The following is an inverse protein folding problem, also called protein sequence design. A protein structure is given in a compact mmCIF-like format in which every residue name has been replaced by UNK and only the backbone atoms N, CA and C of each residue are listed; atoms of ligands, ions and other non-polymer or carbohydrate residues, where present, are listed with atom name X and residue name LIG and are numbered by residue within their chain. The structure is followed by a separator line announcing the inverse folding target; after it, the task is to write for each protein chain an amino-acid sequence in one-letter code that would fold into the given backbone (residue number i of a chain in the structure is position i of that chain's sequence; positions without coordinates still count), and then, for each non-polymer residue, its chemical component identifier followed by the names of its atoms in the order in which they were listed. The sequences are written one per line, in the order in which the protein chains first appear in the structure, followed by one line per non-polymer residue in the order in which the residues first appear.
data_IF_638816308224
#
_entry.id   IF_638816308224
#
_cell.length_a   1.000
_cell.length_b   1.000
_cell.length_c   1.000
_cell.angle_alpha   90.00
_cell.angle_beta   90.00
_cell.angle_gamma   90.00
#
_symmetry.space_group_name_H-M   'P 1'
#
loop_
_entity.id
_entity.type
_entity.pdbx_description
1 polymer ?
#
# COMPACT_ATOMS: atom_id res chain seq x y z
N UNK A 1 -15.76 -32.83 -26.25
CA UNK A 1 -14.67 -31.48 -26.72
C UNK A 1 -15.10 -30.70 -25.34
N UNK A 2 -13.89 -30.99 -24.19
CA UNK A 2 -13.37 -30.01 -23.10
C UNK A 2 -12.99 -28.68 -23.56
N UNK A 3 -13.94 -28.02 -23.44
CA UNK A 3 -13.27 -26.59 -23.95
C UNK A 3 -11.91 -25.97 -22.84
N UNK A 4 -11.22 -26.20 -22.89
CA UNK A 4 -10.15 -25.46 -22.34
C UNK A 4 -10.04 -24.34 -21.77
N UNK A 5 -10.91 -23.51 -21.60
CA UNK A 5 -11.26 -21.71 -21.33
C UNK A 5 -9.45 -21.70 -20.97
N UNK A 6 -8.62 -22.21 -19.80
CA UNK A 6 -7.23 -21.72 -19.34
C UNK A 6 -6.70 -21.50 -20.29
N UNK A 7 -6.21 -22.43 -20.58
CA UNK A 7 -4.94 -22.92 -22.00
C UNK A 7 -5.39 -21.72 -22.93
N UNK A 8 -6.44 -21.56 -23.55
CA UNK A 8 -7.14 -20.10 -24.30
C UNK A 8 -6.74 -19.13 -23.99
N UNK A 9 -6.68 -19.00 -22.84
CA UNK A 9 -7.01 -17.21 -22.15
C UNK A 9 -5.31 -17.24 -21.91
N UNK A 10 -4.40 -18.18 -21.44
CA UNK A 10 -3.35 -18.16 -21.30
C UNK A 10 -2.28 -17.77 -22.58
N UNK A 11 -2.21 -18.83 -23.68
CA UNK A 11 -2.32 -18.16 -24.81
C UNK A 11 -2.32 -17.27 -25.79
N UNK A 12 -4.27 -16.57 -25.09
CA UNK A 12 -4.35 -15.11 -25.49
C UNK A 12 -3.33 -13.73 -25.04
N UNK A 13 -3.09 -14.59 -23.56
CA UNK A 13 -2.29 -13.45 -22.86
C UNK A 13 -1.03 -12.82 -23.08
N UNK A 14 -0.05 -14.67 -23.59
CA UNK A 14 0.97 -14.60 -23.71
C UNK A 14 1.36 -13.67 -25.21
N UNK A 15 0.50 -14.11 -26.23
CA UNK A 15 0.61 -13.26 -27.50
C UNK A 15 0.39 -11.91 -27.43
N UNK A 16 -0.83 -11.41 -26.47
CA UNK A 16 -0.62 -9.80 -26.03
C UNK A 16 0.66 -9.17 -25.43
N UNK A 17 1.30 -9.74 -24.56
CA UNK A 17 2.27 -9.71 -24.00
C UNK A 17 3.47 -9.80 -24.43
N UNK A 18 3.06 -10.87 -25.63
CA UNK A 18 5.09 -10.47 -26.44
C UNK A 18 4.85 -9.88 -27.38
N UNK A 19 3.06 -9.37 -28.21
CA UNK A 19 3.19 -8.20 -29.21
C UNK A 19 3.08 -7.18 -28.73
N UNK A 20 2.97 -6.41 -27.10
CA UNK A 20 2.99 -4.82 -26.93
C UNK A 20 3.61 -4.96 -25.68
N UNK A 21 4.53 -3.95 -26.04
CA UNK A 21 5.85 -3.71 -25.05
C UNK A 21 4.64 -2.99 -23.70
N UNK A 22 3.50 -2.18 -23.81
CA UNK A 22 3.00 -2.01 -22.92
C UNK A 22 2.20 -2.86 -21.85
N UNK A 23 2.07 -3.64 -22.10
CA UNK A 23 1.08 -4.93 -21.48
C UNK A 23 2.59 -5.96 -20.95
N UNK A 24 3.80 -5.56 -21.25
CA UNK A 24 4.79 -6.68 -20.48
C UNK A 24 4.56 -6.12 -18.91
N UNK A 25 4.36 -7.67 -18.19
CA UNK A 25 4.25 -7.44 -17.05
C UNK A 25 5.75 -7.87 -16.57
N UNK A 26 7.07 -6.33 -16.64
CA UNK A 26 7.60 -6.40 -16.20
C UNK A 26 8.30 -7.39 -14.51
N UNK A 27 7.58 -7.26 -13.51
CA UNK A 27 7.46 -7.47 -12.24
C UNK A 27 7.23 -8.36 -11.96
N UNK A 28 7.09 -9.76 -12.43
CA UNK A 28 7.38 -11.10 -12.05
C UNK A 28 8.52 -12.00 -12.49
N UNK A 29 9.14 -11.13 -13.42
CA UNK A 29 10.69 -11.62 -13.86
C UNK A 29 12.03 -11.05 -12.70
N UNK A 30 10.83 -10.57 -11.46
CA UNK A 30 12.59 -9.57 -11.13
C UNK A 30 12.28 -10.36 -9.39
N UNK A 31 14.07 -10.54 -8.94
CA UNK A 31 13.53 -10.74 -7.48
C UNK A 31 13.94 -9.51 -6.59
N UNK A 32 13.24 -9.77 -5.30
CA UNK A 32 13.22 -8.01 -5.00
C UNK A 32 14.32 -8.21 -3.90
N UNK A 33 14.81 -7.46 -3.48
CA UNK A 33 15.95 -7.45 -2.07
C UNK A 33 15.44 -7.32 -0.82
N UNK A 34 13.75 -7.54 -0.75
CA UNK A 34 12.98 -8.37 0.67
C UNK A 34 12.23 -9.02 0.34
N UNK A 35 11.91 -10.45 0.51
CA UNK A 35 11.46 -11.41 0.75
C UNK A 35 10.78 -12.09 1.81
N UNK A 36 9.39 -11.99 2.39
CA UNK A 36 8.75 -12.50 3.64
C UNK A 36 8.16 -13.55 3.37
N UNK A 37 8.61 -14.22 4.14
CA UNK A 37 7.11 -15.50 4.32
C UNK A 37 6.46 -15.68 5.13
N UNK A 38 5.60 -15.18 5.10
CA UNK A 38 4.05 -14.65 6.40
C UNK A 38 3.91 -16.24 7.29
N UNK A 39 3.94 -17.44 6.81
CA UNK A 39 3.61 -18.15 7.61
C UNK A 39 5.16 -18.72 8.36
N UNK A 40 6.16 -18.82 7.79
CA UNK A 40 7.46 -19.08 7.84
C UNK A 40 8.35 -18.49 9.11
N UNK A 41 7.74 -16.98 9.33
CA UNK A 41 8.28 -15.86 9.63
C UNK A 41 7.37 -15.34 10.68
N UNK A 42 7.69 -15.98 12.29
CA UNK A 42 6.38 -15.30 13.36
C UNK A 42 6.60 -13.82 13.75
N UNK A 43 8.27 -13.43 13.63
CA UNK A 43 7.85 -12.41 13.71
C UNK A 43 9.32 -11.40 13.08
N UNK A 44 9.33 -10.63 12.50
CA UNK A 44 10.40 -9.88 11.46
C UNK A 44 12.01 -10.04 12.27
N UNK A 45 12.71 -9.89 11.92
CA UNK A 45 14.16 -9.54 12.09
C UNK A 45 14.45 -8.47 12.23
N UNK A 46 15.65 -8.03 12.87
CA UNK A 46 15.94 -6.35 13.23
C UNK A 46 16.56 -5.86 11.90
N UNK A 47 17.18 -6.75 11.36
CA UNK A 47 17.53 -6.42 9.75
C UNK A 47 16.61 -6.24 8.98
N UNK A 48 15.32 -7.21 9.00
CA UNK A 48 14.36 -7.18 7.89
C UNK A 48 13.29 -5.72 8.46
N UNK A 49 13.24 -5.17 9.48
CA UNK A 49 12.69 -3.76 9.73
C UNK A 49 13.62 -2.36 8.91
N UNK A 50 14.89 -2.87 9.49
CA UNK A 50 15.51 -1.70 9.03
C UNK A 50 15.57 -1.52 7.49
N UNK A 51 15.70 -2.87 6.75
CA UNK A 51 15.61 -2.95 5.37
C UNK A 51 14.24 -2.48 4.72
N UNK A 52 13.29 -3.21 5.41
CA UNK A 52 11.75 -2.52 5.12
C UNK A 52 11.56 -1.00 4.86
N UNK A 53 12.00 -0.38 6.35
CA UNK A 53 12.18 1.18 6.54
C UNK A 53 13.06 1.84 5.89
N UNK A 54 14.27 1.70 5.60
CA UNK A 54 15.21 1.70 4.65
C UNK A 54 14.57 1.59 3.01
N UNK A 55 13.43 1.18 2.59
CA UNK A 55 13.01 0.94 1.73
C UNK A 55 12.05 2.08 1.26
N UNK A 56 11.21 1.91 2.22
CA UNK A 56 10.05 3.16 2.31
C UNK A 56 10.76 3.91 2.09
N UNK A 57 11.86 4.85 2.67
CA UNK A 57 12.55 6.00 2.65
C UNK A 57 12.88 6.29 0.97
N UNK A 58 13.77 5.12 0.60
CA UNK A 58 13.61 5.37 -1.00
C UNK A 58 12.93 5.69 -1.91
N UNK A 59 11.31 5.05 -1.31
CA UNK A 59 10.29 4.78 -2.19
C UNK A 59 9.51 6.54 -2.30
N UNK A 60 9.28 6.57 -1.14
CA UNK A 60 8.74 8.01 -0.89
C UNK A 60 9.81 9.01 -1.21
N UNK A 61 11.17 9.11 -1.23
CA UNK A 61 12.02 9.83 -2.35
C UNK A 61 11.69 10.40 -3.60
N UNK A 62 11.77 8.84 -3.62
CA UNK A 62 11.08 8.72 -5.52
C UNK A 62 9.69 9.14 -6.03
N UNK A 63 8.68 8.76 -4.95
CA UNK A 63 7.90 9.15 -5.34
C UNK A 63 7.59 11.21 -5.26
N UNK A 64 8.62 11.51 -3.98
CA UNK A 64 8.43 13.11 -4.72
C UNK A 64 9.26 13.64 -5.23
N UNK A 65 10.40 13.12 -5.63
CA UNK A 65 11.25 13.65 -7.43
C UNK A 65 9.97 13.30 -8.75
N UNK A 66 9.41 12.24 -8.43
CA UNK A 66 8.63 11.83 -9.25
C UNK A 66 7.55 12.79 -9.44
N UNK A 67 7.10 13.50 -8.53
CA UNK A 67 6.02 14.37 -8.82
C UNK A 67 6.56 15.46 -8.74
N UNK A 68 7.41 15.88 -8.29
CA UNK A 68 8.57 17.31 -8.60
C UNK A 68 8.98 17.47 -9.80
N UNK A 69 8.81 16.55 -10.49
CA UNK A 69 9.08 16.50 -12.24
C UNK A 69 8.15 16.69 -12.65
N UNK A 70 6.84 16.26 -12.39
CA UNK A 70 5.43 16.71 -12.97
C UNK A 70 5.25 18.68 -13.10
N UNK A 71 5.76 18.91 -11.70
CA UNK A 71 5.40 20.87 -11.16
C UNK A 71 6.01 21.36 -12.14
N UNK A 72 6.86 20.59 -13.06
CA UNK A 72 7.34 21.74 -14.00
C UNK A 72 6.56 21.90 -15.51
N UNK A 73 5.65 20.84 -15.17
CA UNK A 73 4.69 20.90 -16.62
C UNK A 73 3.14 21.12 -16.24
N UNK A 74 2.95 22.34 -14.55
CA UNK A 74 2.06 22.55 -13.57
C UNK A 74 0.88 21.43 -13.27
N UNK A 75 1.33 20.04 -13.60
CA UNK A 75 0.62 18.86 -12.92
C UNK A 75 0.24 19.04 -11.22
N UNK A 76 -0.46 18.55 -10.90
CA UNK A 76 -0.30 18.00 -9.54
C UNK A 76 -0.91 16.12 -9.63
N UNK A 77 -0.49 16.12 -8.29
CA UNK A 77 -0.58 14.47 -7.92
C UNK A 77 -1.18 14.36 -6.55
N UNK A 78 -1.48 13.19 -6.18
CA UNK A 78 -2.22 12.73 -5.07
C UNK A 78 -0.55 12.21 -3.97
N UNK A 79 0.14 12.87 -3.83
CA UNK A 79 1.39 13.15 -3.04
C UNK A 79 1.16 12.06 -1.85
N UNK A 80 -0.09 12.98 -1.10
CA UNK A 80 -0.14 12.65 0.28
C UNK A 80 -0.72 11.17 0.26
N UNK A 81 -1.70 10.96 -0.16
CA UNK A 81 -2.17 9.32 0.06
C UNK A 81 -1.53 8.46 -0.97
N UNK A 82 -0.71 9.12 -1.42
CA UNK A 82 0.55 7.86 -2.42
C UNK A 82 1.58 7.47 -1.59
N UNK A 83 2.30 8.23 -0.70
CA UNK A 83 3.16 8.08 0.67
C UNK A 83 2.64 7.35 1.93
N UNK A 84 1.23 7.52 2.15
CA UNK A 84 0.79 6.76 2.92
C UNK A 84 0.60 5.21 2.60
N UNK A 85 0.46 5.07 1.24
CA UNK A 85 0.32 3.75 0.94
C UNK A 85 1.60 2.64 0.66
N UNK A 86 2.63 3.67 0.47
CA UNK A 86 4.15 2.73 0.74
C UNK A 86 4.41 1.83 1.35
N UNK A 87 3.78 2.16 3.08
CA UNK A 87 4.74 0.67 3.76
C UNK A 87 3.78 -0.70 3.44
N UNK A 88 2.44 -0.52 3.47
CA UNK A 88 1.54 -1.51 3.52
C UNK A 88 1.97 -2.41 2.01
N UNK A 89 2.28 -1.49 0.98
CA UNK A 89 2.39 -2.00 -0.58
C UNK A 89 3.52 -2.77 -0.47
N UNK A 90 4.53 -2.01 0.02
CA UNK A 90 5.91 -2.71 0.33
C UNK A 90 6.23 -4.03 1.09
N UNK A 91 5.15 -3.97 1.82
CA UNK A 91 5.38 -5.36 2.73
C UNK A 91 4.43 -6.35 1.85
N UNK A 92 3.31 -6.08 1.53
CA UNK A 92 2.88 -6.81 0.66
C UNK A 92 3.13 -7.22 -0.62
N UNK A 93 4.19 -6.74 -1.87
CA UNK A 93 4.87 -6.74 -2.73
C UNK A 93 5.74 -7.64 -2.16
N UNK A 94 6.58 -7.69 -1.06
CA UNK A 94 7.27 -8.29 -0.60
C UNK A 94 7.12 -9.78 -0.14
N UNK A 95 6.13 -10.06 0.21
CA UNK A 95 5.07 -11.45 0.31
C UNK A 95 5.87 -12.82 -0.47
N UNK A 96 5.87 -13.83 -0.37
CA UNK A 96 6.73 -14.79 -0.64
C UNK A 96 4.88 -15.45 -1.63
N UNK A 97 4.90 -16.56 -2.81
CA UNK A 97 4.10 -17.66 -3.01
C UNK A 97 2.96 -16.47 -3.82
N UNK A 98 3.45 -15.92 -4.87
CA UNK A 98 2.72 -14.73 -5.22
C UNK A 98 1.64 -15.55 -6.59
N UNK A 99 1.99 -16.80 -6.70
CA UNK A 99 0.62 -17.25 -7.51
C UNK A 99 -0.23 -17.65 -6.85
N UNK A 100 -0.17 -17.99 -5.59
CA UNK A 100 -1.71 -18.51 -5.00
C UNK A 100 -1.94 -16.92 -3.96
N UNK A 101 -1.26 -16.12 -4.30
CA UNK A 101 -1.41 -14.95 -3.85
C UNK A 101 -1.32 -14.01 -4.70
N UNK A 102 -2.24 -12.89 -4.48
CA UNK A 102 -2.59 -11.18 -5.48
C UNK A 102 -3.01 -10.42 -4.41
N UNK A 103 -2.63 -8.99 -4.65
CA UNK A 103 -2.90 -7.83 -4.30
C UNK A 103 -3.65 -7.12 -5.66
N UNK A 104 -4.76 -6.20 -5.25
CA UNK A 104 -5.16 -4.89 -5.93
C UNK A 104 -5.01 -4.19 -5.21
N UNK A 105 -5.55 -3.04 -5.95
CA UNK A 105 -5.34 -1.47 -5.32
C UNK A 105 -7.18 -0.84 -5.64
N UNK A 106 -7.87 -0.41 -4.64
CA UNK A 106 -8.97 0.12 -5.07
C UNK A 106 -9.11 1.64 -4.71
N UNK A 107 -7.97 2.89 -4.32
CA UNK A 107 -7.85 3.35 -4.47
C UNK A 107 -6.54 3.76 -5.54
N UNK A 108 -6.42 3.49 -6.51
CA UNK A 108 -5.81 3.68 -7.56
C UNK A 108 -5.44 4.91 -7.91
N UNK A 109 -5.84 5.91 -7.69
CA UNK A 109 -5.04 7.74 -7.70
C UNK A 109 -3.66 7.58 -6.88
N UNK A 110 -3.53 7.05 -5.79
CA UNK A 110 -2.29 6.79 -5.04
C UNK A 110 -1.09 6.30 -5.72
N UNK A 111 -1.20 6.34 -7.23
CA UNK A 111 -0.24 4.77 -8.06
C UNK A 111 1.52 5.54 -8.07
N UNK A 112 1.66 6.91 -7.59
CA UNK A 112 3.04 7.08 -7.72
C UNK A 112 3.25 6.33 -6.60
N UNK A 113 2.92 6.00 -5.19
CA UNK A 113 3.14 4.69 -4.19
C UNK A 113 3.88 3.84 -4.46
N UNK A 114 2.57 3.32 -5.02
CA UNK A 114 2.67 1.82 -6.10
C UNK A 114 3.69 1.80 -6.66
N UNK A 115 4.05 2.36 -7.29
CA UNK A 115 4.74 2.20 -8.62
C UNK A 115 6.46 2.33 -7.98
N UNK A 116 6.55 3.61 -6.96
CA UNK A 116 8.20 3.89 -6.52
C UNK A 116 8.40 2.40 -5.35
N UNK A 117 7.30 2.21 -4.42
CA UNK A 117 7.16 0.91 -3.81
C UNK A 117 7.61 -0.67 -5.03
N UNK A 118 7.33 -0.85 -6.37
CA UNK A 118 7.73 -1.71 -6.87
C UNK A 118 9.03 -1.15 -7.20
N UNK A 119 9.74 0.08 -7.52
CA UNK A 119 10.65 0.69 -8.53
C UNK A 119 11.68 0.21 -6.83
N UNK A 120 11.31 0.67 -5.65
CA UNK A 120 12.51 0.08 -4.35
C UNK A 120 12.39 -0.81 -4.22
N UNK A 121 11.79 -2.30 -4.34
CA UNK A 121 11.60 -3.46 -4.81
C UNK A 121 12.64 -4.06 -5.58
N UNK A 122 13.27 -3.53 -6.65
CA UNK A 122 14.06 -3.51 -8.11
C UNK A 122 13.07 -3.83 -8.63
N UNK A 123 12.04 -3.91 -9.08
CA UNK A 123 10.64 -4.56 -10.43
C UNK A 123 10.74 -3.54 -11.35
N UNK A 124 10.92 -2.10 -10.67
CA UNK A 124 11.15 -1.19 -11.89
C UNK A 124 12.46 -0.67 -11.74
N UNK A 125 12.61 0.17 -13.03
CA UNK A 125 13.69 1.12 -13.14
C UNK A 125 13.46 2.54 -12.30
N UNK A 126 14.18 2.83 -11.19
CA UNK A 126 14.18 4.11 -10.96
C UNK A 126 13.78 5.10 -11.41
N UNK A 127 14.64 5.37 -12.66
CA UNK A 127 14.51 6.43 -13.39
C UNK A 127 13.57 6.60 -14.43
N UNK A 128 12.92 5.66 -15.02
CA UNK A 128 11.61 5.10 -15.80
C UNK A 128 10.91 5.90 -14.49
N UNK A 129 10.38 5.60 -13.61
CA UNK A 129 9.02 5.72 -12.57
C UNK A 129 9.00 7.23 -12.42
N UNK A 130 10.41 7.88 -12.65
CA UNK A 130 10.88 9.67 -12.02
C UNK A 130 10.41 10.04 -13.40
N UNK A 131 10.90 9.66 -14.92
CA UNK A 131 10.77 10.41 -15.73
C UNK A 131 9.45 10.52 -16.68
N UNK A 132 8.80 9.08 -16.38
CA UNK A 132 7.61 8.70 -17.34
C UNK A 132 6.12 8.85 -16.59
N UNK A 133 6.36 9.20 -15.28
CA UNK A 133 5.28 8.80 -14.73
C UNK A 133 4.02 10.64 -15.02
N UNK A 134 3.01 9.46 -15.61
CA UNK A 134 2.02 10.38 -15.98
C UNK A 134 1.99 11.38 -16.92
N UNK A 135 3.26 10.72 -18.10
CA UNK A 135 3.87 11.06 -19.09
C UNK A 135 3.59 9.74 -20.31
N UNK A 136 2.42 9.30 -20.31
CA UNK A 136 2.40 8.15 -21.22
C UNK A 136 1.36 6.71 -20.70
N UNK A 137 1.84 6.04 -21.07
CA UNK A 137 0.95 4.89 -20.81
C UNK A 137 2.25 3.43 -19.71
N UNK A 138 3.09 4.18 -19.95
CA UNK A 138 4.22 3.49 -19.17
C UNK A 138 4.25 3.83 -17.54
N UNK A 139 3.99 4.47 -17.29
CA UNK A 139 3.75 4.74 -15.67
C UNK A 139 2.66 5.26 -15.39
N UNK A 140 1.20 5.03 -15.75
CA UNK A 140 0.04 5.59 -15.46
C UNK A 140 -0.33 6.28 -14.00
N UNK A 141 -1.15 7.79 -14.08
CA UNK A 141 -1.60 8.45 -13.26
C UNK A 141 -2.23 7.29 -12.06
N UNK A 142 -3.06 6.16 -12.35
CA UNK A 142 -3.50 5.47 -12.16
C UNK A 142 -3.19 4.24 -11.90
N UNK A 143 -3.29 3.33 -10.97
CA UNK A 143 -2.46 1.60 -10.78
C UNK A 143 -3.01 0.93 -11.74
N UNK A 144 -2.11 0.49 -12.70
CA UNK A 144 -2.78 -0.22 -13.91
C UNK A 144 -2.19 -1.71 -13.41
N UNK A 145 -2.17 -2.30 -14.94
CA UNK A 145 -1.68 -4.11 -14.60
C UNK A 145 -0.51 -3.97 -15.49
N UNK A 146 -0.23 -2.56 -16.22
CA UNK A 146 1.32 -2.43 -16.80
C UNK A 146 1.45 -1.31 -15.93
N UNK A 147 2.80 -1.13 -15.61
CA UNK A 147 4.01 -1.99 -15.88
C UNK A 147 3.96 -3.51 -15.41
N UNK A 148 2.81 -3.74 -14.26
CA UNK A 148 2.68 -5.17 -14.06
C UNK A 148 2.48 -4.78 -12.46
N UNK A 149 2.66 -6.00 -11.71
CA UNK A 149 2.53 -5.83 -10.00
C UNK A 149 0.99 -6.28 -9.31
N UNK A 150 0.18 -5.58 -10.61
CA UNK A 150 -1.46 -6.17 -10.01
C UNK A 150 -1.71 -6.32 -11.33
N UNK A 151 -3.15 -7.53 -11.32
CA UNK A 151 -3.86 -8.43 -12.28
C UNK A 151 -4.91 -7.11 -12.53
N UNK A 152 -5.59 -6.16 -12.16
CA UNK A 152 -6.47 -5.55 -11.90
C UNK A 152 -6.05 -3.55 -12.39
N UNK A 153 -7.01 -3.06 -12.90
CA UNK A 153 -6.82 -1.62 -12.83
C UNK A 153 -7.64 -0.90 -12.07
N UNK A 154 -7.09 -0.32 -11.64
CA UNK A 154 -7.99 0.54 -10.58
C UNK A 154 -8.46 2.02 -11.50
N UNK A 155 -8.87 3.07 -10.73
CA UNK A 155 -9.63 3.95 -11.41
C UNK A 155 -10.78 4.55 -10.19
N UNK A 156 -11.63 3.94 -9.90
CA UNK A 156 -12.91 4.22 -9.60
C UNK A 156 -13.10 3.93 -8.19
N UNK A 157 -13.13 5.02 -7.23
CA UNK A 157 -13.15 4.21 -5.73
C UNK A 157 -14.52 3.45 -5.47
N UNK A 158 -14.01 2.47 -4.76
CA UNK A 158 -15.17 1.37 -4.35
C UNK A 158 -15.30 0.19 -5.59
N UNK A 159 -14.87 0.39 -6.70
CA UNK A 159 -14.85 -0.92 -7.60
C UNK A 159 -14.14 -1.60 -7.64
N UNK A 160 -12.92 -1.84 -7.06
CA UNK A 160 -11.87 -3.16 -7.35
C UNK A 160 -12.22 -3.42 -5.54
N UNK A 161 -13.43 -3.44 -4.92
CA UNK A 161 -13.70 -3.96 -4.05
C UNK A 161 -14.62 -5.61 -3.84
N UNK A 162 -15.29 -5.38 -4.42
CA UNK A 162 -16.13 -6.49 -5.29
C UNK A 162 -15.36 -7.21 -6.12
N UNK A 163 -14.26 -6.65 -7.15
CA UNK A 163 -13.44 -7.17 -8.08
C UNK A 163 -12.65 -7.95 -7.41
N UNK A 164 -12.18 -7.73 -6.31
CA UNK A 164 -10.71 -8.14 -5.24
C UNK A 164 -11.72 -9.82 -4.86
N UNK A 165 -13.02 -9.60 -4.33
CA UNK A 165 -13.94 -10.75 -3.93
C UNK A 165 -13.80 -11.23 -5.28
N UNK A 166 -14.44 -11.27 -6.02
CA UNK A 166 -14.44 -12.23 -7.39
C UNK A 166 -13.16 -12.83 -7.55
N UNK A 167 -11.62 -11.97 -7.50
CA UNK A 167 -10.34 -12.58 -7.50
C UNK A 167 -9.93 -13.37 -6.37
N UNK A 168 -10.63 -13.65 -5.61
CA UNK A 168 -10.29 -14.47 -3.92
C UNK A 168 -11.20 -15.70 -4.24
N UNK A 169 -12.06 -15.84 -5.13
CA UNK A 169 -13.22 -16.79 -5.04
C UNK A 169 -12.16 -17.81 -6.25
N UNK A 170 -11.49 -17.26 -7.32
CA UNK A 170 -11.23 -17.45 -8.62
C UNK A 170 -9.97 -18.36 -8.07
N UNK A 171 -9.09 -17.76 -7.31
CA UNK A 171 -8.09 -18.51 -6.31
C UNK A 171 -8.28 -19.34 -5.80
N UNK A 172 -8.88 -19.41 -5.07
CA UNK A 172 -9.61 -19.86 -4.02
C UNK A 172 -10.00 -22.00 -4.76
N UNK A 173 -11.17 -21.36 -6.04
CA UNK A 173 -11.09 -22.38 -6.89
C UNK A 173 -10.14 -23.27 -6.87
N UNK A 174 -8.94 -22.48 -7.66
CA UNK A 174 -7.37 -22.81 -8.28
C UNK A 174 -7.00 -23.18 -7.15
N UNK A 175 -6.27 -23.01 -6.08
CA UNK A 175 -5.40 -22.95 -5.41
C UNK A 175 -5.88 -23.45 -4.02
N UNK A 176 -6.96 -23.82 -3.70
CA UNK A 176 -7.56 -24.03 -2.06
C UNK A 176 -7.39 -22.77 -1.28
N UNK A 177 -6.93 -23.51 -0.15
CA UNK A 177 -6.12 -22.66 1.44
C UNK A 177 -5.57 -21.74 0.86
N UNK A 178 -4.57 -21.88 0.06
CA UNK A 178 -3.09 -21.37 -0.97
C UNK A 178 -3.29 -20.09 -0.79
N UNK A 179 -4.86 -19.49 -1.42
CA UNK A 179 -5.40 -18.47 -2.08
C UNK A 179 -5.51 -17.63 -1.17
N UNK A 180 -5.25 -16.09 -1.64
CA UNK A 180 -5.30 -14.96 -0.35
C UNK A 180 -5.12 -13.80 -1.97
N UNK A 181 -6.20 -13.21 -1.59
CA UNK A 181 -6.13 -11.50 -2.00
C UNK A 181 -5.80 -10.14 -1.05
N UNK A 182 -5.38 -9.45 -0.68
CA UNK A 182 -5.08 -8.75 0.08
C UNK A 182 -5.13 -7.13 -1.12
N UNK A 183 -6.30 -6.56 -0.86
CA UNK A 183 -6.76 -5.52 -1.58
C UNK A 183 -6.79 -4.22 -0.28
N UNK A 184 -5.79 -3.30 -1.20
CA UNK A 184 -5.72 -2.10 -0.47
C UNK A 184 -6.98 -1.01 -0.56
N UNK A 185 -7.04 -0.69 -0.01
CA UNK A 185 -8.25 0.54 0.00
C UNK A 185 -8.05 2.10 0.79
N UNK A 186 -8.93 2.91 0.12
CA UNK A 186 -9.07 4.05 0.69
C UNK A 186 -10.20 3.93 1.89
N UNK A 187 -9.79 5.36 2.59
CA UNK A 187 -10.85 5.91 3.47
C UNK A 187 -12.33 6.04 3.38
N UNK A 188 -12.30 6.38 1.81
CA UNK A 188 -13.61 6.71 1.21
C UNK A 188 -14.26 5.86 0.26
N UNK A 189 -13.51 4.79 -0.18
CA UNK A 189 -13.81 3.94 -1.55
C UNK A 189 -14.87 3.23 -0.86
N UNK A 190 -14.74 2.44 0.62
CA UNK A 190 -15.31 1.62 0.73
C UNK A 190 -16.68 1.76 1.30
N UNK A 191 -17.52 3.05 1.56
CA UNK A 191 -18.52 3.15 1.80
C UNK A 191 -19.56 3.22 0.17
N UNK A 192 -19.42 3.10 -0.92
CA UNK A 192 -19.73 3.42 -1.98
C UNK A 192 -20.78 1.79 -2.24
N UNK A 193 -21.92 2.26 -1.87
CA UNK A 193 -23.10 0.95 -2.72
C UNK A 193 -22.22 -0.03 -3.07
N UNK A 194 -21.49 -0.64 -4.41
CA UNK A 194 -20.95 -1.52 -4.52
C UNK A 194 -19.90 -2.05 -3.90
N UNK A 195 -19.13 -1.07 -3.02
CA UNK A 195 -18.19 -2.06 -1.86
C UNK A 195 -19.26 -2.45 -0.99
N UNK A 196 -20.12 -1.94 -0.28
CA UNK A 196 -21.10 -3.02 0.72
C UNK A 196 -21.35 -4.14 -0.11
N UNK A 197 -22.06 -4.06 -1.19
CA UNK A 197 -22.22 -5.68 -1.59
C UNK A 197 -21.04 -6.12 -1.85
N UNK A 198 -19.74 -5.66 -1.94
CA UNK A 198 -19.12 -6.67 -2.35
C UNK A 198 -18.08 -7.20 -0.71
N UNK A 199 -18.63 -6.56 0.30
CA UNK A 199 -18.03 -7.18 1.42
C UNK A 199 -18.97 -7.46 1.99
N UNK A 200 -20.34 -7.91 1.68
CA UNK A 200 -21.26 -8.56 2.08
C UNK A 200 -21.12 -10.23 1.48
N UNK A 201 -21.10 -9.86 0.22
CA UNK A 201 -20.44 -11.54 -1.16
C UNK A 201 -18.92 -12.11 -0.49
N UNK A 202 -18.22 -10.98 -0.01
CA UNK A 202 -16.96 -11.99 0.66
C UNK A 202 -17.39 -12.57 1.95
N UNK A 203 -18.04 -12.07 2.80
CA UNK A 203 -18.95 -13.28 3.50
C UNK A 203 -19.33 -14.15 3.66
N UNK A 204 -20.48 -13.80 2.69
CA UNK A 204 -21.50 -14.79 2.72
C UNK A 204 -20.80 -16.23 1.84
N UNK A 205 -19.63 -15.68 0.67
CA UNK A 205 -18.72 -16.64 -0.18
C UNK A 205 -17.61 -17.21 0.16
N UNK A 206 -17.54 -17.02 2.01
CA UNK A 206 -16.25 -16.96 2.38
C UNK A 206 -14.63 -17.14 1.74
N UNK A 207 -15.04 -16.01 0.83
CA UNK A 207 -13.56 -15.47 -0.11
C UNK A 207 -12.34 -15.31 0.66
N UNK A 208 -11.43 -16.03 0.73
CA UNK A 208 -10.09 -15.66 1.07
C UNK A 208 -9.52 -14.48 1.01
N UNK A 209 -10.15 -13.06 1.07
CA UNK A 209 -9.37 -11.48 1.05
C UNK A 209 -9.38 -11.33 2.55
N UNK A 210 -8.57 -10.04 1.96
CA UNK A 210 -8.41 -9.77 3.32
C UNK A 210 -8.04 -7.87 2.49
N UNK A 211 -9.01 -6.78 3.13
CA UNK A 211 -9.06 -5.88 2.86
C UNK A 211 -8.45 -4.42 3.78
N UNK A 212 -6.81 -4.04 3.59
CA UNK A 212 -6.17 -2.72 4.12
C UNK A 212 -6.67 -1.31 3.86
N UNK A 213 -7.13 -0.76 5.07
CA UNK A 213 -7.54 0.24 5.31
C UNK A 213 -6.33 1.66 5.08
N UNK A 214 -6.33 1.99 4.04
CA UNK A 214 -5.63 3.60 4.43
C UNK A 214 -6.40 4.58 5.15
N UNK A 215 -6.37 4.53 6.43
CA UNK A 215 -6.66 5.39 6.83
C UNK A 215 -5.84 6.97 7.61
N UNK A 216 -5.46 7.60 6.55
CA UNK A 216 -5.18 8.76 7.40
C UNK A 216 -5.25 10.19 7.81
N UNK A 217 -6.56 9.97 7.71
CA UNK A 217 -7.36 10.92 8.51
C UNK A 217 -7.87 11.97 7.63
N UNK A 218 -7.57 12.45 6.41
CA UNK A 218 -7.90 13.00 5.62
C UNK A 218 -8.42 12.75 4.04
N UNK A 219 -9.19 13.19 3.64
CA UNK A 219 -9.84 12.81 2.66
C UNK A 219 -10.03 14.69 1.42
N UNK A 220 -9.20 14.51 0.42
CA UNK A 220 -9.18 15.81 0.09
C UNK A 220 -8.35 16.79 0.97
N UNK A 221 -9.41 17.89 0.95
CA UNK A 221 -8.96 19.09 1.87
C UNK A 221 -9.56 19.02 3.22
N UNK A 222 -10.35 18.15 3.86
CA UNK A 222 -11.06 17.63 4.78
C UNK A 222 -10.56 16.70 5.95
N UNK A 223 -10.74 16.96 7.01
CA UNK A 223 -10.82 15.09 8.26
C UNK A 223 -11.70 14.38 7.53
N UNK A 224 -10.85 13.04 7.51
CA UNK A 224 -12.03 11.68 7.66
C UNK A 224 -13.20 11.99 8.02
N UNK A 225 -13.05 12.42 9.33
CA UNK A 225 -14.48 12.67 9.95
C UNK A 225 -15.57 13.66 9.51
N UNK A 226 -14.76 15.17 8.76
CA UNK A 226 -15.94 15.53 8.13
C UNK A 226 -16.38 15.64 7.07
N UNK A 227 -15.53 14.50 6.36
CA UNK A 227 -16.36 13.98 4.78
C UNK A 227 -16.76 13.02 5.19
N UNK A 228 -16.76 12.01 5.93
CA UNK A 228 -17.20 10.68 5.77
C UNK A 228 -18.26 10.28 7.13
N UNK A 229 -17.69 10.84 8.37
CA UNK A 229 -18.72 10.90 9.69
C UNK A 229 -19.04 9.83 10.39
N UNK A 230 -18.57 8.77 9.27
CA UNK A 230 -19.31 7.23 9.80
C UNK A 230 -18.35 6.43 10.01
N UNK A 231 -18.29 5.23 11.31
CA UNK A 231 -17.43 4.67 11.52
C UNK A 231 -17.35 3.61 10.63
N UNK A 232 -16.10 2.85 10.28
CA UNK A 232 -16.24 1.89 9.55
C UNK A 232 -16.43 0.30 10.06
N UNK A 233 -15.65 0.31 11.29
CA UNK A 233 -16.15 -1.00 12.01
C UNK A 233 -17.19 -1.63 12.22
N UNK A 234 -18.24 -1.22 12.67
CA UNK A 234 -19.78 -1.31 13.00
C UNK A 234 -20.39 -1.84 11.63
N UNK A 235 -20.15 -1.46 11.06
CA UNK A 235 -20.99 -1.49 9.47
C UNK A 235 -20.16 -2.53 8.33
N UNK A 236 -18.82 -2.58 8.82
CA UNK A 236 -18.10 -4.07 8.08
C UNK A 236 -18.20 -5.24 9.04
N UNK A 237 -18.24 -5.18 10.16
CA UNK A 237 -18.67 -6.08 11.18
C UNK A 237 -20.41 -6.60 10.74
N UNK A 238 -21.16 -5.31 10.44
CA UNK A 238 -22.29 -6.27 10.00
C UNK A 238 -22.83 -6.63 9.08
N UNK A 239 -21.47 -6.56 8.47
CA UNK A 239 -21.76 -7.36 7.19
C UNK A 239 -20.88 -8.87 7.02
N UNK A 240 -20.40 -8.75 7.50
CA UNK A 240 -19.93 -10.33 8.15
C UNK A 240 -18.28 -10.56 7.64
N UNK A 241 -17.46 -9.27 7.91
CA UNK A 241 -16.53 -9.19 7.64
C UNK A 241 -15.76 -9.02 9.03
N UNK A 242 -14.62 -9.71 9.22
CA UNK A 242 -14.09 -9.24 10.28
C UNK A 242 -13.05 -8.48 10.61
N UNK A 243 -13.35 -7.05 11.61
CA UNK A 243 -12.49 -6.68 11.66
C UNK A 243 -11.21 -6.40 12.41
N UNK A 244 -9.81 -6.05 12.24
CA UNK A 244 -8.71 -5.84 12.73
C UNK A 244 -8.02 -4.57 12.92
N UNK A 245 -8.12 -4.08 14.01
CA UNK A 245 -7.54 -3.07 14.61
C UNK A 245 -6.25 -2.88 15.45
N UNK A 246 -4.98 -2.78 13.97
CA UNK A 246 -3.95 -2.82 14.42
C UNK A 246 -3.65 -0.99 15.14
N UNK A 247 -2.88 -0.90 15.83
CA UNK A 247 -2.20 0.91 15.63
C UNK A 247 -2.14 1.60 15.04
N UNK A 248 -1.60 0.66 14.43
CA UNK A 248 -0.76 1.50 12.85
C UNK A 248 -0.70 0.96 11.81
N UNK A 249 -0.91 0.70 10.29
CA UNK A 249 -0.18 0.31 9.49
C UNK A 249 1.10 0.30 8.51
N UNK A 250 1.64 1.72 9.30
CA UNK A 250 2.95 2.29 8.69
C UNK A 250 4.17 1.69 9.56
N UNK A 251 3.78 1.23 11.17
CA UNK A 251 4.91 0.64 11.41
C UNK A 251 4.99 -1.24 11.29
N UNK A 252 6.47 -1.67 11.05
CA UNK A 252 6.69 -2.73 9.89
C UNK A 252 6.18 -4.07 10.86
N UNK A 253 6.29 -3.97 12.17
CA UNK A 253 5.65 -5.38 13.13
C UNK A 253 4.64 -5.07 13.32
N UNK A 254 3.72 -4.28 13.80
CA UNK A 254 2.88 -4.24 13.27
C UNK A 254 1.55 -4.36 12.90
N UNK A 255 2.32 -4.07 11.23
CA UNK A 255 1.33 -4.54 10.10
C UNK A 255 1.92 -5.71 10.43
N UNK A 256 3.41 -6.60 10.08
CA UNK A 256 3.36 -8.14 10.20
C UNK A 256 2.43 -8.94 10.87
N UNK A 257 2.46 -7.95 11.87
CA UNK A 257 1.57 -9.27 12.95
C UNK A 257 -0.37 -9.04 12.50
N UNK A 258 -0.48 -7.67 11.96
CA UNK A 258 -2.43 -7.89 11.44
C UNK A 258 -2.34 -8.43 9.96
N UNK A 259 -1.16 -8.66 9.16
CA UNK A 259 -1.39 -9.21 7.93
C UNK A 259 -1.06 -11.11 8.06
N UNK A 260 -0.82 -11.32 9.11
CA UNK A 260 -0.17 -12.35 9.78
C UNK A 260 -1.68 -13.26 9.98
N UNK A 261 -2.20 -12.41 11.31
CA UNK A 261 -3.79 -12.89 11.50
C UNK A 261 -4.40 -12.96 10.79
N UNK A 262 -4.67 -12.13 9.99
CA UNK A 262 -5.90 -11.79 8.34
C UNK A 262 -5.91 -12.79 7.08
N UNK A 263 -4.35 -13.77 7.17
CA UNK A 263 -3.96 -14.36 6.63
C UNK A 263 -4.57 -15.78 7.26
N UNK A 264 -4.08 -16.21 8.39
CA UNK A 264 -5.08 -17.25 9.71
C UNK A 264 -6.46 -17.18 9.26
N UNK A 265 -6.84 -15.83 9.04
CA UNK A 265 -8.92 -16.00 8.98
C UNK A 265 -9.17 -16.37 7.44
N UNK A 266 -8.09 -15.15 6.64
CA UNK A 266 -8.65 -16.23 4.90
C UNK A 266 -7.66 -17.63 4.86
N UNK A 267 -7.77 -18.37 5.56
CA UNK A 267 -6.86 -19.72 5.23
C UNK A 267 -8.25 -20.18 5.84
N UNK A 268 -9.27 -20.03 6.58
CA UNK A 268 -10.30 -20.64 6.67
C UNK A 268 -12.07 -19.93 6.64
N UNK A 269 -11.49 -19.50 5.66
CA UNK A 269 -12.17 -18.52 4.48
C UNK A 269 -13.26 -17.51 5.59
N UNK A 270 -12.53 -16.86 6.42
CA UNK A 270 -13.30 -15.36 6.86
C UNK A 270 -12.13 -14.56 6.45
N UNK A 271 -13.29 -13.85 5.77
CA UNK A 271 -12.16 -12.40 4.83
C UNK A 271 -12.83 -11.33 6.08
N UNK A 272 -11.66 -10.35 5.92
CA UNK A 272 -11.16 -9.14 7.08
C UNK A 272 -10.88 -7.79 6.44
N UNK A 273 -10.84 -7.16 7.23
CA UNK A 273 -10.38 -5.53 6.90
C UNK A 273 -9.50 -4.87 7.84
N UNK A 274 -8.65 -5.10 7.84
CA UNK A 274 -7.70 -4.00 8.94
C UNK A 274 -7.94 -2.72 8.71
N UNK A 275 -8.05 -1.97 9.66
CA UNK A 275 -8.17 -1.10 9.93
C UNK A 275 -7.79 -0.21 11.33
N UNK A 276 -6.95 0.71 10.56
CA UNK A 276 -5.67 1.16 11.72
C UNK A 276 -6.92 2.64 12.74
N UNK A 277 -6.37 1.67 13.60
CA UNK A 277 -7.15 2.77 15.22
C UNK A 277 -6.41 3.95 14.84
N UNK A 278 -5.82 4.57 13.96
CA UNK A 278 -5.22 5.73 14.68
C UNK A 278 -4.44 6.32 16.07
N UNK A 279 -3.97 4.83 16.89
CA UNK A 279 -3.88 5.38 18.39
C UNK A 279 -2.70 5.91 18.10
N UNK A 280 -2.89 7.18 19.16
CA UNK A 280 -1.66 7.92 19.34
C UNK A 280 -0.51 7.52 20.18
N UNK A 281 0.36 7.00 20.01
CA UNK A 281 1.46 5.95 20.38
C UNK A 281 2.65 6.88 20.54
N UNK A 282 3.01 8.06 20.26
CA UNK A 282 4.22 8.91 19.95
C UNK A 282 3.68 9.93 20.56
N UNK A 283 4.72 10.40 22.00
CA UNK A 283 4.36 11.81 22.16
C UNK A 283 5.07 13.25 21.18
N UNK A 284 4.67 13.93 21.36
CA UNK A 284 5.21 15.23 20.58
C UNK A 284 6.85 15.40 20.84
N UNK A 285 6.98 15.28 22.23
CA UNK A 285 8.07 15.11 22.82
C UNK A 285 9.12 13.97 21.75
N UNK A 286 8.86 12.91 21.90
CA UNK A 286 9.60 11.84 21.57
C UNK A 286 9.53 11.91 20.07
N UNK A 287 8.48 12.47 19.31
CA UNK A 287 8.65 13.01 17.58
C UNK A 287 9.58 14.31 17.47
N UNK A 288 10.09 15.06 18.55
CA UNK A 288 10.90 16.78 18.28
C UNK A 288 12.51 15.28 18.64
N UNK A 289 12.58 14.37 19.34
CA UNK A 289 13.83 14.07 19.54
C UNK A 289 14.11 13.21 18.52
N UNK A 290 12.91 12.53 17.60
CA UNK A 290 13.30 10.88 16.93
C UNK A 290 13.56 12.34 15.37
N UNK A 291 13.41 13.43 15.12
CA UNK A 291 13.46 13.58 13.98
C UNK A 291 14.56 15.24 14.22
N UNK A 292 14.74 15.69 15.20
CA UNK A 292 15.79 16.23 15.78
C UNK A 292 15.40 17.97 15.30
N UNK A 293 14.19 18.24 15.76
CA UNK A 293 12.89 19.64 15.86
C UNK A 293 12.18 19.40 16.95
N UNK A 294 12.86 19.24 18.14
CA UNK A 294 12.20 19.19 19.29
C UNK A 294 11.87 20.73 19.90
N UNK A 295 13.02 21.84 19.39
CA UNK A 295 13.00 23.22 19.83
C UNK A 295 11.80 23.90 19.00
N UNK A 296 11.76 23.75 17.65
CA UNK A 296 10.72 24.23 16.89
C UNK A 296 9.43 23.75 17.19
N UNK A 297 9.35 22.27 17.24
CA UNK A 297 8.00 21.87 17.81
C UNK A 297 7.14 22.25 18.99
N UNK A 298 8.24 22.31 20.10
CA UNK A 298 8.36 23.12 21.39
C UNK A 298 7.21 23.98 21.10
N UNK A 299 8.21 25.38 20.21
CA UNK A 299 7.62 26.46 20.29
C UNK A 299 6.38 26.48 19.58
N UNK A 300 6.13 25.87 18.69
CA UNK A 300 4.91 25.57 17.71
C UNK A 300 3.42 25.43 18.55
N UNK A 301 4.01 23.94 19.25
CA UNK A 301 3.32 23.56 20.52
C UNK A 301 2.68 24.86 21.76
N UNK A 302 3.26 25.15 22.09
CA UNK A 302 3.65 26.21 23.31
C UNK A 302 2.41 27.29 22.61
N UNK A 303 2.96 28.17 21.76
CA UNK A 303 1.93 28.96 21.15
C UNK A 303 1.08 28.57 20.74
N UNK A 304 0.77 27.26 20.54
CA UNK A 304 -0.86 26.53 20.12
C UNK A 304 -1.16 25.71 21.32
N UNK A 305 -0.52 26.23 22.68
CA UNK A 305 -1.53 26.05 23.68
C UNK A 305 -1.18 24.24 23.94
N UNK A 306 -0.84 23.63 23.46
CA UNK A 306 -0.67 21.97 22.90
C UNK A 306 0.90 21.58 24.21
N UNK A 307 0.87 20.85 25.39
CA UNK A 307 1.93 19.94 26.05
C UNK A 307 2.59 19.15 24.67
N UNK A 308 4.18 19.01 25.28
CA UNK A 308 4.52 17.95 24.72
C UNK A 308 4.45 16.75 24.91
N UNK A 309 3.45 16.14 25.93
CA UNK A 309 3.45 14.95 26.57
C UNK A 309 2.11 14.52 25.55
N UNK A 310 1.31 15.70 24.63
CA UNK A 310 0.64 15.45 23.89
C UNK A 310 1.19 14.16 22.95
N UNK A 311 -0.06 13.08 23.19
CA UNK A 311 0.62 11.69 22.24
C UNK A 311 -0.07 12.16 20.77
N UNK A 312 0.20 11.64 19.97
CA UNK A 312 0.36 12.10 18.34
C UNK A 312 0.30 10.75 17.28
N UNK A 313 -0.42 11.20 16.12
CA UNK A 313 0.14 10.14 15.51
C UNK A 313 0.52 10.69 13.91
N UNK A 314 1.65 10.00 13.40
CA UNK A 314 2.63 10.60 12.05
C UNK A 314 2.01 9.61 11.21
N UNK A 315 1.29 10.11 10.00
CA UNK A 315 0.80 9.90 8.86
C UNK A 315 1.96 10.24 8.19
N UNK A 316 2.26 8.87 6.90
CA UNK A 316 3.53 9.11 5.70
C UNK A 316 3.22 10.44 5.70
N UNK A 317 2.16 11.02 4.84
CA UNK A 317 1.94 11.99 4.35
C UNK A 317 2.56 13.26 4.47
N UNK A 318 2.70 13.21 5.99
CA UNK A 318 4.03 14.35 6.44
C UNK A 318 5.44 14.71 5.78
N UNK A 319 5.66 13.20 5.11
CA UNK A 319 6.83 13.84 4.44
C UNK A 319 7.11 14.39 3.17
N UNK A 320 5.97 14.46 2.78
CA UNK A 320 5.40 15.44 1.18
C UNK A 320 5.95 17.09 1.79
N UNK A 321 5.33 17.68 3.05
CA UNK A 321 5.47 19.06 3.02
C UNK A 321 6.56 19.59 2.89
N UNK A 322 6.76 20.74 2.52
CA UNK A 322 8.09 21.44 2.04
C UNK A 322 9.18 21.78 3.04
N UNK A 323 8.31 22.28 4.39
CA UNK A 323 9.01 22.98 5.35
C UNK A 323 8.25 22.23 7.01
N UNK A 324 9.60 22.64 7.71
CA UNK A 324 9.09 22.16 9.03
C UNK A 324 7.60 23.26 9.80
N UNK A 325 7.37 23.84 9.60
CA UNK A 325 6.02 24.68 10.09
C UNK A 325 4.57 24.06 9.11
N UNK A 326 4.71 23.90 7.65
CA UNK A 326 3.74 22.88 6.83
C UNK A 326 3.25 21.45 7.57
N UNK A 327 4.72 20.73 8.03
CA UNK A 327 4.75 19.83 8.56
C UNK A 327 3.99 19.53 9.89
N UNK A 328 4.30 20.66 11.09
CA UNK A 328 3.44 20.68 11.75
C UNK A 328 2.17 21.31 11.67
N UNK A 329 1.78 21.75 11.14
CA UNK A 329 0.55 22.22 10.99
C UNK A 329 -0.56 21.43 10.59
N UNK A 330 0.14 20.47 9.71
CA UNK A 330 -0.52 19.57 9.01
C UNK A 330 -0.66 18.41 10.96
N UNK A 331 0.71 18.22 11.22
CA UNK A 331 0.47 17.08 12.31
C UNK A 331 -0.57 17.46 13.36
N UNK A 332 -0.40 18.72 13.34
CA UNK A 332 -1.70 19.05 14.91
C UNK A 332 -2.92 19.00 13.58
N UNK A 333 -3.19 19.17 12.71
CA UNK A 333 -4.16 18.80 11.34
C UNK A 333 -5.02 17.21 12.02
N UNK A 334 -4.14 16.77 11.16
CA UNK A 334 -4.78 15.41 11.62
C UNK A 334 -5.48 14.71 12.58
N UNK A 335 -4.37 15.74 13.63
CA UNK A 335 -4.82 14.92 15.51
C UNK A 335 -5.74 15.63 16.12
N UNK A 336 -6.13 16.40 15.22
CA UNK A 336 -7.12 17.46 15.94
C UNK A 336 -6.65 18.54 17.05
N UNK A 337 -5.46 18.83 16.63
CA UNK A 337 -4.82 19.99 17.81
C UNK A 337 -4.78 21.36 17.06
N UNK A 338 -5.14 22.08 18.53
CA UNK A 338 -4.95 23.72 18.12
C UNK A 338 -3.84 24.33 17.14
N UNK A 339 -4.26 25.14 16.23
CA UNK A 339 -3.19 25.88 15.33
C UNK A 339 -2.93 24.25 14.10
N UNK A 340 -3.62 23.47 13.86
CA UNK A 340 -3.77 22.91 12.81
C UNK A 340 -4.28 23.28 11.41
N UNK A 341 -3.44 22.59 10.70
CA UNK A 341 -4.00 23.75 8.90
C UNK A 341 -3.91 22.22 8.16
N UNK A 342 -4.92 22.26 7.35
CA UNK A 342 -5.02 21.26 5.97
C UNK A 342 -4.43 22.15 4.37
N UNK A 343 -3.26 21.35 4.30
CA UNK A 343 -2.30 21.94 3.15
C UNK A 343 -2.42 20.78 1.93
N UNK A 344 -3.85 20.78 1.44
CA UNK A 344 -4.16 19.99 0.25
C UNK A 344 -2.97 20.03 -0.76
N UNK A 345 -3.19 21.60 -1.30
CA UNK A 345 -1.86 21.70 -2.24
C UNK A 345 -0.77 22.34 -2.05
N UNK A 346 -0.60 22.40 -1.00
CA UNK A 346 0.50 22.42 -0.18
C UNK A 346 1.73 21.16 -0.51
N UNK A 347 1.62 20.07 -1.21
CA UNK A 347 2.57 19.24 -1.65
C UNK A 347 3.06 19.17 -2.78
N UNK A 348 4.32 19.76 -3.01
CA UNK A 348 4.96 19.89 -4.39
C UNK A 348 4.92 21.03 -4.92
N UNK A 349 3.99 21.71 -5.19
CA UNK A 349 3.32 22.78 -6.06
C UNK A 349 4.10 24.12 -5.90
N UNK A 350 5.32 24.81 -6.42
CA UNK A 350 5.82 25.50 -6.91
C UNK A 350 6.78 25.45 -5.77
N UNK A 351 7.89 24.39 -5.56
CA UNK A 351 8.99 24.03 -4.44
C UNK A 351 9.88 23.69 -4.14
N UNK A 352 10.69 24.25 -3.36
CA UNK A 352 12.08 23.78 -3.53
C UNK A 352 12.02 22.35 -3.26
N UNK A 353 12.87 21.09 -4.35
CA UNK A 353 12.56 19.77 -4.10
C UNK A 353 13.87 19.43 -3.10
N UNK A 354 15.07 20.10 -2.54
CA UNK A 354 16.23 19.88 -2.11
C UNK A 354 15.52 20.23 -0.52
N UNK A 355 14.27 21.22 0.00
CA UNK A 355 13.90 21.27 1.53
C UNK A 355 13.39 20.10 1.69
N UNK A 356 12.94 19.68 0.60
CA UNK A 356 11.36 18.93 0.77
C UNK A 356 12.43 17.42 1.21
N UNK A 357 12.99 17.35 0.48
CA UNK A 357 14.14 16.05 0.54
C UNK A 357 14.28 16.30 2.20
N UNK A 358 14.91 17.24 2.47
CA UNK A 358 15.47 17.70 4.11
C UNK A 358 14.73 17.22 4.63
N UNK A 359 13.76 16.62 4.38
CA UNK A 359 12.35 16.43 5.75
C UNK A 359 13.14 15.28 6.87
N UNK A 360 13.03 15.28 8.12
CA UNK A 360 13.67 14.08 8.91
C UNK A 360 13.26 12.97 8.55
N UNK A 361 11.95 12.82 8.02
CA UNK A 361 10.99 11.84 7.73
C UNK A 361 11.87 10.86 6.35
N UNK A 362 12.69 11.92 5.65
CA UNK A 362 13.11 11.09 4.44
C UNK A 362 14.58 10.67 4.73
N UNK A 363 15.25 10.63 5.78
CA UNK A 363 16.13 10.60 6.42
C UNK A 363 16.67 9.00 6.66
N UNK A 364 17.65 8.28 5.84
CA UNK A 364 17.60 6.61 6.74
C UNK A 364 18.53 7.16 7.66
N UNK A 365 18.61 6.29 8.56
CA UNK A 365 19.68 5.80 9.36
C UNK A 365 20.70 5.16 8.72
N UNK A 366 22.08 4.79 9.67
CA UNK A 366 23.33 4.15 8.89
C UNK A 366 22.67 3.12 8.45
N UNK A 367 21.81 2.16 9.80
CA UNK A 367 21.45 0.84 9.66
C UNK A 367 20.46 0.86 8.55
N UNK A 368 19.78 1.57 8.17
CA UNK A 368 18.89 1.40 7.19
C UNK A 368 19.59 1.82 6.00
N UNK A 369 20.26 2.27 5.70
CA UNK A 369 21.05 2.37 4.42
C UNK A 369 22.06 1.24 4.82
N UNK A 370 22.42 1.00 5.25
CA UNK A 370 22.84 -0.15 4.99
C UNK A 370 22.52 -1.51 5.10
N UNK A 371 21.56 -1.80 5.57
CA UNK A 371 20.24 -2.94 5.46
C UNK A 371 20.07 -2.98 4.05
N UNK A 372 19.96 -1.74 3.13
CA UNK A 372 19.00 -1.50 1.92
C UNK A 372 20.20 -2.43 0.97
N UNK A 373 21.48 -1.58 1.33
CA UNK A 373 22.79 -1.98 0.53
C UNK A 373 22.72 -3.43 -0.02
N UNK A 374 22.81 -4.05 1.46
CA UNK A 374 22.84 -5.77 1.58
C UNK A 374 22.29 -6.23 0.51
N UNK A 375 20.43 -5.80 1.20
CA UNK A 375 19.47 -5.91 0.61
C UNK A 375 19.60 -6.35 -1.42
N UNK A 376 20.73 -5.46 -1.31
CA UNK A 376 20.46 -4.91 -2.88
C UNK A 376 21.63 -5.71 -3.74
N UNK A 377 22.55 -5.87 -2.74
CA UNK A 377 23.73 -6.89 -2.91
C UNK A 377 23.40 -8.75 -3.16
N UNK A 378 22.81 -9.26 -2.58
CA UNK A 378 22.01 -10.22 -2.43
C UNK A 378 22.24 -11.14 -3.98
N UNK A 379 23.07 -12.16 -4.37
CA UNK A 379 22.79 -12.81 -5.54
C UNK A 379 21.18 -12.77 -6.28
N UNK A 380 20.97 -12.26 -7.07
CA UNK A 380 19.55 -12.62 -7.68
C UNK A 380 19.49 -14.31 -7.63
N UNK A 381 18.75 -15.09 -6.53
CA UNK A 381 18.34 -16.33 -6.55
C UNK A 381 17.69 -16.46 -8.26
N UNK A 382 18.64 -17.57 -9.09
CA UNK A 382 17.58 -17.97 -9.98
C UNK A 382 16.47 -19.17 -9.75
N UNK A 383 15.85 -18.47 -8.64
CA UNK A 383 14.44 -19.20 -8.89
C UNK A 383 13.61 -19.00 -9.34
N UNK A 384 13.66 -19.70 -11.02
CA UNK A 384 13.06 -20.34 -11.74
C UNK A 384 11.72 -21.18 -10.94
N UNK A 385 10.41 -19.85 -10.53
CA UNK A 385 9.16 -20.19 -9.93
C UNK A 385 8.79 -21.23 -10.97
N UNK A 386 9.23 -22.58 -11.46
CA UNK A 386 8.25 -23.21 -12.59
C UNK A 386 7.10 -23.38 -11.44
N UNK A 387 6.02 -23.01 -11.29
CA UNK A 387 4.75 -23.23 -10.58
C UNK A 387 4.16 -24.68 -11.72
N UNK A 388 4.19 -25.82 -10.87
CA UNK A 388 3.94 -27.13 -11.53
C UNK A 388 2.94 -26.55 -10.92
N UNK A 389 1.84 -26.79 -12.04
CA UNK A 389 0.00 -27.47 -11.76
C UNK A 389 0.26 -28.48 -11.02
N UNK A 390 -0.54 -28.23 -9.57
CA UNK A 390 -0.69 -29.15 -8.61
C UNK A 390 -1.16 -30.40 -8.88
N UNK A 391 -0.52 -31.66 -8.97
CA UNK A 391 -0.95 -32.55 -9.40
C UNK A 391 -1.92 -32.69 -8.88
N UNK A 392 -3.72 -32.83 -9.72
CA UNK A 392 -4.85 -32.47 -8.80
C UNK A 392 -5.67 -32.19 -9.48
N UNK A 393 -5.31 -31.35 -10.10
CA UNK A 393 -6.49 -30.34 -10.51
C UNK A 393 -7.73 -30.41 -11.41
N UNK A 394 -7.43 -31.99 -12.35
CA UNK A 394 -8.37 -32.98 -12.99
C UNK A 394 -9.57 -33.08 -12.33
N UNK A 395 -9.89 -33.11 -10.63
CA UNK A 395 -11.08 -33.96 -10.05
C UNK A 395 -11.37 -32.90 -9.45
N UNK A 396 -11.28 -30.93 -9.76
CA UNK A 396 -12.12 -30.62 -8.22
C UNK A 396 -13.43 -29.80 -9.65
N UNK A 397 -13.26 -29.41 -10.93
CA UNK A 397 -14.47 -29.19 -11.78
C UNK A 397 -15.41 -30.23 -12.09
N UNK A 398 -15.64 -31.04 -11.15
CA UNK A 398 -17.21 -31.79 -11.62
C UNK A 398 -17.99 -31.39 -10.83
N UNK A 399 -17.12 -30.68 -9.76
CA UNK A 399 -18.40 -30.30 -8.84
C UNK A 399 -19.41 -29.34 -8.75
N UNK A 400 -19.66 -28.94 -9.70
CA UNK A 400 -20.22 -27.39 -10.19
C UNK A 400 -21.32 -27.63 -11.47
N UNK A 401 -22.24 -28.93 -11.55
CA UNK A 401 -23.48 -28.49 -12.41
C UNK A 401 -24.52 -28.62 -11.15
N UNK A 402 -25.60 -27.59 -12.26
CA UNK A 402 -26.51 -27.61 -11.85
C UNK A 402 -27.39 -28.62 -11.54
#
# INVERSE_FOLDING_TARGET
MKFDLCAKQEARNRELLEGCRYLKNEVVSSVPPLELDLEGTPRLSEDDVALFEGLQIDAARLAIESVASLSKINEVDHMGGGLDMIPPLLMTLALVNRVERDFTIENAHTSIGYYSALAALGYLDKDRVRDTFRRGLDIPGHVSWVPGGTQLNGGRLGVMIPAAVGQALGKAAAYGSDAWVVCHCGDAGWIAGHSLNGLHAAALHKAPVTFVMHRNGIQLSGTTAQMTATDPRPIVEALGVQVLEPRSIYEADVLWQALREARGLAKNGVPSMIIPTGQKDISLGEVGEKFGIGKELEAFAAKNGVGMDKRVWLPGCLMSYRDLPSMMECLFFVNGLPGGKAHHDGHMKGRDLEAVLANPMLQATEAQAAAVARGRALPKSKTTTTARPAAGTEKRWSRWRP
#
